data_IF_885430161553
#
_entry.id   IF_885430161553
#
_cell.length_a   1.000
_cell.length_b   1.000
_cell.length_c   1.000
_cell.angle_alpha   90.00
_cell.angle_beta   90.00
_cell.angle_gamma   90.00
#
_symmetry.space_group_name_H-M   'P 1'
#
loop_
_entity.id
_entity.type
_entity.pdbx_description
1 polymer ?
#
# COMPACT_ATOMS: atom_id res chain seq x y z
N UNK A 1 22.50 -11.02 -10.96
CA UNK A 1 22.15 -10.38 -9.93
C UNK A 1 21.06 -10.49 -9.06
N UNK A 2 21.90 -10.45 -7.63
CA UNK A 2 20.65 -10.55 -6.23
C UNK A 2 20.14 -8.72 -6.57
N UNK A 3 19.05 -8.80 -6.48
CA UNK A 3 18.75 -7.59 -6.26
C UNK A 3 18.12 -7.32 -4.54
N UNK A 4 19.23 -7.02 -3.70
CA UNK A 4 18.72 -6.66 -2.30
C UNK A 4 17.04 -6.29 -2.17
N UNK A 5 16.58 -7.15 -1.28
CA UNK A 5 15.45 -6.87 -1.12
C UNK A 5 14.99 -5.04 -0.90
N UNK A 6 14.17 -4.57 -1.34
CA UNK A 6 14.43 -3.30 -0.84
C UNK A 6 13.55 -3.46 0.89
N UNK A 7 14.18 -2.24 1.00
CA UNK A 7 14.18 -2.46 2.47
C UNK A 7 12.63 -1.61 2.72
N UNK A 8 11.30 -1.71 3.23
CA UNK A 8 10.32 -1.04 3.17
C UNK A 8 10.55 0.51 3.61
N UNK A 9 10.48 1.27 3.37
CA UNK A 9 10.94 2.94 3.94
C UNK A 9 9.78 3.08 5.02
N UNK A 10 8.79 2.20 5.11
CA UNK A 10 8.17 2.36 5.68
C UNK A 10 6.52 1.84 5.25
N UNK A 11 5.43 1.32 6.27
CA UNK A 11 4.18 0.96 6.46
C UNK A 11 3.31 1.32 7.21
N UNK A 12 1.47 1.64 6.33
CA UNK A 12 0.69 2.37 7.44
C UNK A 12 0.37 1.67 8.41
N UNK A 13 -0.16 2.05 9.45
CA UNK A 13 -1.28 0.87 10.44
C UNK A 13 -2.28 0.38 9.90
N UNK A 14 -2.30 -1.03 9.84
CA UNK A 14 -3.81 -1.56 9.34
C UNK A 14 -5.08 -1.31 9.44
N UNK A 15 -5.47 -1.41 8.71
CA UNK A 15 -7.00 -1.70 8.29
C UNK A 15 -7.04 -2.51 7.97
N UNK A 16 -8.15 -3.36 9.07
CA UNK A 16 -8.69 -4.72 8.71
C UNK A 16 -7.67 -5.63 8.00
N UNK A 17 -6.54 -5.99 8.51
CA UNK A 17 -5.33 -6.81 7.78
C UNK A 17 -5.06 -6.05 6.69
N UNK A 18 -5.54 -5.14 6.05
CA UNK A 18 -4.88 -4.52 4.95
C UNK A 18 -4.13 -3.23 5.39
N UNK A 19 -2.44 -3.07 4.73
CA UNK A 19 -1.79 -1.52 4.87
C UNK A 19 -1.26 -1.27 3.35
N UNK A 20 -0.67 0.13 3.56
CA UNK A 20 0.01 0.41 2.38
C UNK A 20 1.46 0.24 2.64
N UNK A 21 2.39 -0.16 2.14
CA UNK A 21 3.95 -0.29 2.40
C UNK A 21 4.45 0.55 1.42
N UNK A 22 5.60 1.04 1.31
CA UNK A 22 6.29 2.18 0.44
C UNK A 22 7.74 2.03 1.05
N UNK A 23 8.33 2.51 -0.34
CA UNK A 23 9.66 2.25 -0.73
C UNK A 23 10.13 3.58 -0.69
N UNK A 24 11.60 3.70 -1.67
CA UNK A 24 11.84 4.36 -1.87
C UNK A 24 10.90 5.46 -2.88
N UNK A 25 10.15 5.25 -4.06
CA UNK A 25 9.48 6.30 -4.54
C UNK A 25 8.37 5.42 -5.01
N UNK A 26 8.05 3.46 -4.83
CA UNK A 26 7.31 3.11 -5.07
C UNK A 26 6.43 2.35 -3.94
N UNK A 27 5.27 2.02 -4.01
CA UNK A 27 4.35 1.52 -2.93
C UNK A 27 3.41 0.64 -3.36
N UNK A 28 2.97 0.18 -2.55
CA UNK A 28 1.96 -1.26 -2.49
C UNK A 28 1.16 -1.55 -1.29
N UNK A 29 -0.12 -1.28 -1.66
CA UNK A 29 -1.29 -2.01 -0.60
C UNK A 29 -1.22 -3.78 -0.43
N UNK A 30 -1.27 -4.36 0.45
CA UNK A 30 -1.06 -5.39 0.89
C UNK A 30 -1.68 -5.80 2.05
N UNK A 31 -2.31 -6.69 2.50
CA UNK A 31 -2.57 -7.16 3.76
C UNK A 31 -2.32 -8.65 4.01
N UNK A 32 -1.85 -8.69 5.48
CA UNK A 32 -1.16 -9.38 5.90
C UNK A 32 -1.88 -10.86 6.33
N UNK A 33 -1.44 -12.00 6.39
CA UNK A 33 -2.25 -13.55 6.90
C UNK A 33 -3.03 -13.28 8.28
N UNK A 34 -4.33 -13.66 8.18
CA UNK A 34 -4.90 -14.32 6.74
C UNK A 34 -5.69 -13.62 5.55
N UNK A 35 -5.12 -12.68 5.80
CA UNK A 35 -6.10 -11.67 4.54
C UNK A 35 -6.94 -10.13 5.41
N UNK A 36 -7.45 -9.97 3.62
CA UNK A 36 -8.51 -8.96 4.32
C UNK A 36 -9.47 -9.22 5.27
N UNK A 37 -9.77 -8.63 6.48
CA UNK A 37 -11.04 -9.06 7.32
C UNK A 37 -12.11 -8.92 6.90
N UNK A 38 -12.19 -8.25 5.82
CA UNK A 38 -13.89 -7.63 5.43
C UNK A 38 -13.34 -7.85 3.89
N UNK A 39 -14.96 -8.20 3.08
CA UNK A 39 -14.96 -8.22 1.68
C UNK A 39 -15.75 -6.05 1.87
N UNK A 40 -14.64 -5.56 1.08
CA UNK A 40 -14.97 -4.24 0.88
C UNK A 40 -14.08 -3.72 -0.54
N UNK A 41 -14.12 -1.96 -0.31
CA UNK A 41 -13.27 -1.32 -1.39
C UNK A 41 -12.14 -0.97 -0.26
N UNK A 42 -10.60 -0.95 -0.20
CA UNK A 42 -9.88 -0.39 0.52
C UNK A 42 -9.11 0.84 -0.36
N UNK A 43 -8.92 1.81 0.06
CA UNK A 43 -8.27 3.28 -0.50
C UNK A 43 -7.04 3.25 0.17
N UNK A 44 -6.12 3.43 -0.61
CA UNK A 44 -4.83 3.27 -0.05
C UNK A 44 -3.99 4.72 -1.06
N UNK A 45 -3.14 4.91 -0.23
CA UNK A 45 -2.44 5.89 -1.03
C UNK A 45 -1.09 6.23 0.21
N UNK A 46 -0.22 7.18 -0.60
CA UNK A 46 0.99 7.64 -0.25
C UNK A 46 1.26 9.31 -0.76
N UNK A 47 2.01 9.57 0.33
CA UNK A 47 2.47 10.77 0.11
C UNK A 47 3.87 11.28 -0.89
N UNK A 48 3.77 11.73 -1.89
CA UNK A 48 4.65 12.41 -2.81
C UNK A 48 5.67 13.26 -2.56
N UNK A 49 7.03 13.31 -2.55
CA UNK A 49 7.72 14.39 -2.50
C UNK A 49 7.73 15.39 -3.77
N UNK A 50 7.12 16.43 -3.91
CA UNK A 50 7.01 17.06 -4.50
C UNK A 50 6.03 16.92 -5.73
N UNK A 51 5.14 16.33 -5.35
CA UNK A 51 4.41 16.57 -6.02
C UNK A 51 2.52 15.83 -5.44
N UNK A 52 1.43 15.38 -6.46
CA UNK A 52 0.68 15.18 -5.76
C UNK A 52 0.27 13.67 -5.56
N UNK A 53 -0.53 13.53 -4.18
CA UNK A 53 -0.32 12.22 -3.33
C UNK A 53 -0.77 11.34 -4.45
N UNK A 54 -0.25 10.04 -4.25
CA UNK A 54 -0.99 9.19 -5.12
C UNK A 54 -2.10 7.92 -4.36
N UNK A 55 -3.01 7.70 -4.96
CA UNK A 55 -3.88 7.03 -3.80
C UNK A 55 -4.51 5.87 -5.16
N UNK A 56 -5.14 4.68 -4.28
CA UNK A 56 -6.07 3.92 -5.16
C UNK A 56 -6.91 3.25 -4.50
N UNK A 57 -7.84 2.52 -5.03
CA UNK A 57 -9.15 1.84 -4.40
C UNK A 57 -8.97 0.65 -5.26
N UNK A 58 -8.94 -0.31 -3.78
CA UNK A 58 -9.25 -1.70 -4.48
C UNK A 58 -10.29 -2.44 -3.55
N UNK A 59 -11.19 -2.90 -4.03
CA UNK A 59 -11.87 -4.47 -3.61
C UNK A 59 -11.42 -4.98 -3.99
N UNK A 60 -11.63 -5.68 -2.54
CA UNK A 60 -10.87 -6.92 -1.97
C UNK A 60 -11.70 -8.11 -1.13
N UNK A 61 -12.20 -9.29 -2.04
CA UNK A 61 -12.47 -10.18 -0.79
C UNK A 61 -11.99 -10.70 0.51
N UNK A 62 -13.00 -11.02 1.13
CA UNK A 62 -12.68 -11.47 2.17
C UNK A 62 -11.35 -12.63 2.65
N UNK A 63 -10.38 -12.67 3.16
CA UNK A 63 -9.09 -13.55 3.17
C UNK A 63 -7.99 -13.41 1.94
N UNK A 64 -8.38 -11.91 1.45
CA UNK A 64 -7.10 -11.61 -0.05
C UNK A 64 -6.00 -10.97 0.65
N UNK A 65 -4.92 -11.99 0.24
CA UNK A 65 -3.72 -11.50 0.74
C UNK A 65 -2.91 -10.82 -0.43
N UNK A 66 -3.74 -10.50 -1.60
CA UNK A 66 -2.91 -10.23 -3.14
C UNK A 66 -2.39 -8.55 -2.70
N UNK A 67 -1.23 -8.43 -2.89
CA UNK A 67 -0.11 -7.22 -3.17
C UNK A 67 -0.74 -6.93 -4.66
N UNK A 68 -1.30 -5.58 -4.35
CA UNK A 68 -1.87 -4.50 -5.54
C UNK A 68 -0.59 -3.47 -5.16
N UNK A 69 0.12 -3.13 -6.79
CA UNK A 69 1.35 -2.39 -6.60
C UNK A 69 0.32 -0.49 -6.74
N UNK A 70 0.79 0.20 -6.39
CA UNK A 70 0.17 1.54 -6.56
C UNK A 70 1.17 2.29 -8.13
N UNK A 71 0.85 3.28 -8.21
CA UNK A 71 1.57 4.21 -9.16
C UNK A 71 2.36 4.60 -8.48
N UNK A 72 3.53 4.45 -9.21
CA UNK A 72 5.32 5.25 -8.47
C UNK A 72 5.08 6.77 -8.25
N UNK A 73 5.77 7.42 -6.90
CA UNK A 73 6.24 8.49 -7.18
C UNK A 73 7.52 8.78 -7.67
N UNK A 74 7.21 9.80 -8.80
CA UNK A 74 8.67 10.07 -8.92
C UNK A 74 9.78 10.65 -8.55
N UNK A 75 9.95 11.16 -7.12
CA UNK A 75 10.84 11.51 -6.64
C UNK A 75 11.33 11.46 -5.38
N UNK A 76 9.91 10.49 -4.57
CA UNK A 76 9.93 9.67 -3.39
C UNK A 76 8.40 9.54 -2.81
N UNK A 77 8.72 8.57 -2.23
CA UNK A 77 6.94 7.96 -1.61
C UNK A 77 7.22 7.84 0.13
N UNK A 78 6.23 8.39 0.72
CA UNK A 78 6.67 8.62 2.34
C UNK A 78 5.07 8.94 3.16
N UNK A 79 5.14 8.25 4.14
CA UNK A 79 3.85 8.43 4.99
C UNK A 79 2.88 8.15 4.20
N UNK A 80 2.38 6.55 4.22
CA UNK A 80 0.87 5.88 3.05
C UNK A 80 0.10 5.73 4.34
N UNK A 81 -1.32 5.57 3.94
CA UNK A 81 -2.07 5.60 4.33
C UNK A 81 -3.17 4.21 3.74
N UNK A 82 -4.41 4.13 4.65
CA UNK A 82 -4.86 2.86 3.82
C UNK A 82 -6.58 3.19 4.33
N UNK A 83 -7.55 3.53 4.17
CA UNK A 83 -9.10 3.27 5.11
C UNK A 83 -9.69 2.11 4.23
N UNK A 84 -11.26 1.98 4.56
CA UNK A 84 -12.05 0.99 4.20
C UNK A 84 -13.42 1.83 4.07
N UNK A 85 -14.30 2.05 3.09
CA UNK A 85 -15.28 2.40 2.80
C UNK A 85 -16.38 1.51 2.23
#
# INVERSE_FOLDING_TARGET
>A
MVTSPAFAAGTSSPVFNCYTQWWNTAWAQKCDSPGAKYAGTYVSGVACSAQADKSMSIGRVQGSTATVSGTDCTFGASNGWITYV
#
